data_IF_545566467093
#
_entry.id   IF_545566467093
#
_cell.length_a   1.000
_cell.length_b   1.000
_cell.length_c   1.000
_cell.angle_alpha   90.00
_cell.angle_beta   90.00
_cell.angle_gamma   90.00
#
_symmetry.space_group_name_H-M   'P 1'
#
loop_
_entity.id
_entity.type
_entity.pdbx_description
1 polymer ?
#
# COMPACT_ATOMS: atom_id res chain seq x y z
N UNK A 1 -16.74 4.49 -4.69
CA UNK A 1 -15.42 5.29 -4.51
C UNK A 1 -15.41 5.73 -5.96
N UNK A 2 -15.23 4.56 -6.91
CA UNK A 2 -14.97 4.91 -8.56
C UNK A 2 -16.16 5.57 -9.32
N UNK A 3 -17.53 5.51 -8.86
CA UNK A 3 -18.19 6.07 -9.47
C UNK A 3 -18.52 7.28 -9.23
N UNK A 4 -17.95 7.67 -8.20
CA UNK A 4 -18.19 8.96 -7.50
C UNK A 4 -16.78 10.15 -8.38
N UNK A 5 -15.67 9.46 -8.87
CA UNK A 5 -14.64 9.96 -9.69
C UNK A 5 -15.42 10.24 -11.08
N UNK A 6 -15.79 8.92 -11.30
CA UNK A 6 -16.34 9.23 -13.16
C UNK A 6 -17.33 10.15 -13.09
N UNK A 7 -18.29 10.10 -11.95
CA UNK A 7 -19.30 11.40 -11.81
C UNK A 7 -18.29 12.96 -11.95
N UNK A 8 -17.75 13.14 -10.88
CA UNK A 8 -16.64 14.31 -10.53
C UNK A 8 -15.44 14.73 -12.04
N UNK A 9 -14.99 13.73 -12.58
CA UNK A 9 -14.42 14.01 -13.81
C UNK A 9 -15.43 14.28 -14.73
N UNK A 10 -16.83 13.91 -15.05
CA UNK A 10 -17.54 14.39 -16.33
C UNK A 10 -18.00 15.83 -16.10
N UNK A 11 -17.46 16.47 -14.67
CA UNK A 11 -17.38 17.80 -15.32
C UNK A 11 -16.46 18.21 -15.83
N UNK A 12 -16.23 19.21 -16.43
CA UNK A 12 -14.98 19.82 -17.73
C UNK A 12 -13.84 20.79 -16.69
N UNK A 13 -14.73 21.00 -16.16
CA UNK A 13 -14.02 22.06 -14.91
C UNK A 13 -12.98 21.19 -14.00
N UNK A 14 -13.53 20.44 -13.75
CA UNK A 14 -13.16 19.51 -12.35
C UNK A 14 -11.26 19.05 -12.81
N UNK A 15 -11.63 18.34 -14.06
CA UNK A 15 -10.01 17.93 -15.38
C UNK A 15 -10.20 16.65 -14.78
N UNK A 16 -8.73 16.00 -15.08
CA UNK A 16 -8.52 14.28 -13.96
C UNK A 16 -7.92 14.61 -12.69
N UNK A 17 -8.83 13.45 -12.32
CA UNK A 17 -8.36 13.12 -10.45
C UNK A 17 -7.67 11.80 -10.85
N UNK A 18 -6.67 11.69 -9.93
CA UNK A 18 -5.68 10.72 -9.83
C UNK A 18 -5.95 10.20 -8.56
N UNK A 19 -6.23 8.55 -7.95
CA UNK A 19 -6.44 8.42 -7.32
C UNK A 19 -5.04 7.59 -6.42
N UNK A 20 -4.53 7.39 -4.93
CA UNK A 20 -3.19 6.51 -4.77
C UNK A 20 -4.31 5.70 -4.06
N UNK A 21 -4.36 4.08 -4.79
CA UNK A 21 -4.96 2.81 -4.14
C UNK A 21 -4.46 2.56 -3.09
N UNK A 22 -4.68 2.58 -1.86
CA UNK A 22 -3.70 2.34 -0.52
C UNK A 22 -4.79 0.99 -0.42
N UNK A 23 -6.53 1.50 -0.13
CA UNK A 23 -7.12 0.38 0.10
C UNK A 23 -7.22 -0.83 -1.01
N UNK A 24 -6.45 -0.78 -1.95
CA UNK A 24 -6.53 -1.80 -3.08
C UNK A 24 -5.59 -2.32 -3.01
N UNK A 25 -3.96 -1.75 -2.68
CA UNK A 25 -3.05 -1.81 -2.16
C UNK A 25 -3.29 -3.50 -1.04
N UNK A 26 -3.68 -2.69 0.15
CA UNK A 26 -4.29 -3.42 1.23
C UNK A 26 -4.83 -5.22 0.99
N UNK A 27 -5.70 -4.82 0.58
CA UNK A 27 -6.83 -5.64 0.01
C UNK A 27 -5.81 -6.74 -1.05
N UNK A 28 -5.36 -6.45 -1.89
CA UNK A 28 -4.33 -7.46 -2.40
C UNK A 28 -3.05 -7.82 -1.92
N UNK A 29 -2.57 -7.12 -0.82
CA UNK A 29 -1.55 -7.71 0.38
C UNK A 29 -2.24 -8.39 1.14
N UNK A 30 -3.46 -8.71 1.81
CA UNK A 30 -3.82 -9.04 2.64
C UNK A 30 -4.11 -10.91 2.09
N UNK A 31 -4.74 -10.31 0.37
CA UNK A 31 -5.15 -12.07 0.21
C UNK A 31 -4.07 -12.91 -0.47
N UNK A 32 -2.88 -11.77 -0.57
CA UNK A 32 -1.81 -12.20 -1.04
C UNK A 32 -0.91 -13.52 0.49
N UNK A 33 -1.06 -12.72 1.21
CA UNK A 33 -0.61 -13.34 2.59
C UNK A 33 -1.73 -14.77 3.07
N UNK A 34 -2.60 -14.23 2.93
CA UNK A 34 -3.56 -15.15 3.44
C UNK A 34 -3.31 -16.79 2.42
N UNK A 35 -2.85 -16.10 1.52
CA UNK A 35 -2.87 -17.15 0.25
C UNK A 35 -1.20 -18.29 0.07
N UNK A 36 -0.81 -17.58 1.44
CA UNK A 36 0.82 -18.03 1.35
C UNK A 36 1.75 -18.02 0.28
N UNK A 37 1.40 -16.65 -0.64
CA UNK A 37 2.42 -16.10 -1.58
C UNK A 37 3.34 -15.17 -0.98
N UNK A 38 3.13 -14.43 0.49
CA UNK A 38 4.17 -13.38 0.72
C UNK A 38 5.09 -14.66 1.93
N UNK A 39 6.35 -14.96 1.39
CA UNK A 39 7.47 -15.24 2.68
C UNK A 39 6.90 -14.50 3.83
N UNK A 40 6.96 -15.26 4.93
CA UNK A 40 7.41 -14.58 6.35
C UNK A 40 5.82 -13.51 7.23
N UNK A 41 4.91 -13.83 5.86
CA UNK A 41 3.79 -12.74 6.43
C UNK A 41 2.38 -13.45 5.77
N UNK A 42 1.55 -14.23 7.02
CA UNK A 42 0.83 -15.18 5.92
C UNK A 42 -0.79 -14.82 6.73
N UNK A 43 -0.64 -13.79 7.73
CA UNK A 43 -1.99 -12.74 8.12
C UNK A 43 -1.85 -11.65 8.32
N UNK A 44 -3.19 -11.19 8.02
CA UNK A 44 -3.81 -9.69 7.63
C UNK A 44 -3.31 -8.70 8.37
N UNK A 45 -3.73 -9.59 10.09
CA UNK A 45 -3.26 -8.54 11.13
C UNK A 45 -2.07 -8.41 11.23
N UNK A 46 -0.95 -9.34 10.69
CA UNK A 46 0.62 -8.36 10.82
C UNK A 46 0.96 -6.87 10.16
N UNK A 47 -0.18 -6.46 9.74
CA UNK A 47 -0.37 -4.84 8.96
C UNK A 47 -1.02 -3.73 9.77
N UNK A 48 -1.61 -4.61 10.63
CA UNK A 48 -2.42 -3.77 11.61
C UNK A 48 -1.87 -3.39 13.12
N UNK A 49 -2.29 -1.99 13.52
CA UNK A 49 -1.65 -1.72 15.06
C UNK A 49 -2.20 -2.86 16.09
N UNK A 50 -1.68 -2.76 17.24
CA UNK A 50 -2.38 -2.99 18.30
C UNK A 50 -2.57 -1.66 19.32
N UNK A 51 -3.57 -1.72 19.97
CA UNK A 51 -4.44 -0.88 21.15
C UNK A 51 -3.33 -1.11 22.85
N UNK A 52 -3.36 -0.57 23.45
CA UNK A 52 -2.75 -0.89 25.04
C UNK A 52 -3.11 -1.81 25.22
N UNK A 53 -3.90 -2.37 25.25
CA UNK A 53 -4.51 -3.94 25.68
C UNK A 53 -3.67 -4.93 24.67
N UNK A 54 -2.95 -4.83 23.81
CA UNK A 54 -2.44 -5.67 22.78
C UNK A 54 -4.01 -6.20 21.95
N UNK A 55 -4.77 -5.60 21.88
CA UNK A 55 -5.67 -5.97 21.39
C UNK A 55 -5.66 -5.58 19.72
N UNK A 56 -6.17 -6.17 18.27
CA UNK A 56 -5.95 -5.95 17.23
C UNK A 56 -6.94 -4.22 16.96
N UNK A 57 -5.91 -3.25 16.67
CA UNK A 57 -6.78 -1.83 16.13
C UNK A 57 -7.31 -2.58 14.62
N UNK A 58 -8.50 -2.27 14.11
CA UNK A 58 -8.85 -2.58 12.75
C UNK A 58 -9.23 -1.79 11.84
N UNK A 59 -8.52 -0.33 12.36
CA UNK A 59 -8.78 0.54 11.82
C UNK A 59 -7.49 1.54 11.25
N UNK A 60 -5.91 1.42 12.63
CA UNK A 60 -5.12 1.70 12.29
C UNK A 60 -4.29 0.97 11.74
N UNK A 61 -2.91 1.09 11.32
CA UNK A 61 -2.22 0.40 9.61
C UNK A 61 -0.61 0.25 11.45
N UNK A 62 -0.48 -0.95 11.52
CA UNK A 62 1.27 -0.23 12.16
C UNK A 62 1.96 -0.44 11.25
N UNK A 63 3.74 0.00 11.35
CA UNK A 63 4.64 0.14 10.45
C UNK A 63 4.67 -0.33 9.57
N UNK A 64 4.63 -1.97 9.30
CA UNK A 64 4.63 -2.74 8.02
C UNK A 64 3.44 -2.57 7.18
N UNK A 65 1.98 -1.76 7.43
CA UNK A 65 1.14 -1.54 6.65
C UNK A 65 0.94 -0.11 5.78
N UNK A 66 1.66 0.66 7.08
CA UNK A 66 1.92 2.48 6.63
C UNK A 66 3.14 2.25 5.39
N UNK A 67 4.20 1.26 5.70
CA UNK A 67 5.05 0.81 4.26
C UNK A 67 4.47 0.89 2.89
N UNK A 68 3.53 -0.37 3.21
CA UNK A 68 3.05 -0.47 2.10
C UNK A 68 1.75 0.93 1.39
N UNK A 69 1.42 1.85 2.35
CA UNK A 69 1.45 3.02 1.62
C UNK A 69 2.35 4.23 1.32
N UNK A 70 3.07 3.92 1.77
CA UNK A 70 4.12 4.52 1.30
C UNK A 70 4.51 4.23 0.17
N UNK A 71 5.00 2.99 -0.27
CA UNK A 71 5.54 2.55 -1.60
C UNK A 71 4.24 3.27 -2.86
N UNK A 72 2.86 3.16 -2.57
CA UNK A 72 1.56 3.31 -3.20
C UNK A 72 1.59 4.50 -3.48
N UNK A 73 1.43 5.69 -2.30
CA UNK A 73 2.59 6.76 -3.10
C UNK A 73 3.58 7.20 -3.65
N UNK A 74 4.56 6.57 -3.76
CA UNK A 74 6.00 6.30 -4.58
C UNK A 74 5.60 6.14 -5.90
N UNK A 75 5.39 4.92 -6.49
CA UNK A 75 4.48 4.39 -7.40
C UNK A 75 3.72 5.23 -8.22
N UNK A 76 2.56 6.20 -7.18
CA UNK A 76 1.19 6.50 -7.94
C UNK A 76 1.99 7.90 -7.98
N UNK A 77 2.52 8.52 -7.33
CA UNK A 77 3.09 10.11 -7.65
C UNK A 77 4.17 10.05 -8.80
N UNK A 78 5.22 9.37 -8.71
CA UNK A 78 6.48 9.10 -9.22
C UNK A 78 6.67 8.35 -10.33
N UNK A 79 5.11 7.56 -10.72
CA UNK A 79 4.91 6.43 -12.04
C UNK A 79 6.15 5.77 -12.22
N UNK A 80 7.37 5.32 -11.26
CA UNK A 80 8.22 4.58 -10.67
C UNK A 80 7.64 2.71 -10.21
N UNK A 81 8.31 1.89 -10.78
CA UNK A 81 8.32 0.94 -9.63
C UNK A 81 8.98 1.12 -7.89
N UNK A 82 8.37 0.53 -7.07
CA UNK A 82 8.87 0.69 -5.76
C UNK A 82 9.89 -0.15 -5.96
N UNK A 83 10.01 -1.43 -6.89
CA UNK A 83 11.09 -2.66 -6.30
C UNK A 83 12.62 -2.25 -5.98
N UNK A 84 13.06 -2.54 -5.25
CA UNK A 84 14.24 -2.38 -4.89
C UNK A 84 14.26 -0.92 -4.07
N UNK A 85 13.28 -0.70 -3.23
CA UNK A 85 13.62 0.68 -2.39
C UNK A 85 13.97 0.05 -1.18
N UNK A 86 14.43 0.52 -0.28
CA UNK A 86 14.95 0.30 1.24
C UNK A 86 13.95 -0.41 1.41
N UNK A 87 13.74 -1.31 2.62
CA UNK A 87 12.48 -1.77 3.97
C UNK A 87 13.13 -1.26 5.01
N UNK A 88 14.23 -0.55 5.29
CA UNK A 88 14.53 -0.12 6.63
C UNK A 88 14.35 1.43 6.73
N UNK A 89 13.14 1.70 7.09
CA UNK A 89 12.65 3.51 7.50
C UNK A 89 12.51 3.59 8.69
N UNK A 90 12.44 4.90 8.69
CA UNK A 90 12.71 5.61 10.13
C UNK A 90 11.28 6.43 10.16
N UNK A 91 10.40 6.22 11.43
CA UNK A 91 9.37 7.14 11.82
C UNK A 91 9.65 8.81 11.98
N UNK A 92 8.71 9.72 11.82
CA UNK A 92 8.60 11.06 12.26
C UNK A 92 9.64 11.24 13.30
N UNK A 93 9.79 10.41 13.91
CA UNK A 93 10.07 10.93 15.30
C UNK A 93 11.65 10.39 15.69
N UNK A 94 11.76 9.92 14.57
CA UNK A 94 13.57 9.42 13.69
C UNK A 94 13.76 8.36 14.43
N UNK A 95 13.16 7.58 15.22
CA UNK A 95 12.98 5.99 15.57
C UNK A 95 12.89 5.19 14.45
N UNK A 96 13.77 4.12 14.18
CA UNK A 96 13.79 2.99 13.63
C UNK A 96 12.29 2.77 13.10
N UNK A 97 11.46 2.29 12.00
CA UNK A 97 10.13 1.61 11.79
C UNK A 97 10.58 -0.01 11.70
N UNK A 98 9.86 -0.78 12.18
CA UNK A 98 9.37 -2.14 11.84
C UNK A 98 9.73 -2.45 10.45
N UNK A 99 10.07 -2.76 10.25
CA UNK A 99 10.70 -3.48 9.32
C UNK A 99 10.49 -4.95 8.18
N UNK A 100 8.96 -4.68 7.25
CA UNK A 100 8.72 -5.93 6.82
C UNK A 100 10.00 -7.14 6.68
N UNK A 101 9.65 -8.55 6.78
CA UNK A 101 10.69 -9.63 6.58
C UNK A 101 11.46 -9.56 5.34
N UNK A 102 12.71 -9.70 5.53
CA UNK A 102 13.51 -9.75 4.20
C UNK A 102 13.06 -10.47 2.66
N UNK A 103 12.46 -11.32 3.18
CA UNK A 103 11.65 -12.26 1.97
C UNK A 103 10.53 -11.67 1.24
N UNK A 104 9.67 -11.04 2.51
CA UNK A 104 8.85 -10.51 2.27
C UNK A 104 8.90 -8.97 1.50
N UNK A 105 9.93 -8.49 1.37
CA UNK A 105 9.78 -6.97 0.59
C UNK A 105 9.81 -6.77 -0.83
N UNK A 106 10.36 -7.89 -1.60
CA UNK A 106 10.36 -7.63 -3.14
C UNK A 106 9.24 -7.92 -3.32
N UNK A 107 8.60 -9.26 -2.99
CA UNK A 107 7.13 -9.43 -3.76
C UNK A 107 6.35 -8.57 -3.07
N UNK A 108 6.37 -8.23 -1.80
CA UNK A 108 5.52 -6.84 -1.74
C UNK A 108 5.26 -5.64 -2.42
N UNK A 109 6.77 -5.33 -2.90
CA UNK A 109 7.01 -4.54 -3.46
C UNK A 109 6.50 -4.36 -5.01
N UNK A 110 6.99 -5.44 -5.64
CA UNK A 110 6.08 -6.08 -6.93
C UNK A 110 4.85 -5.91 -6.77
N UNK A 111 3.90 -6.31 -5.75
CA UNK A 111 2.46 -6.33 -5.74
C UNK A 111 1.89 -4.75 -5.86
N UNK A 112 2.67 -3.99 -4.89
CA UNK A 112 2.29 -2.37 -5.07
C UNK A 112 2.60 -2.03 -6.38
N UNK A 113 3.07 -1.70 -7.30
CA UNK A 113 3.55 -1.99 -8.71
C UNK A 113 2.59 -2.64 -9.46
N UNK A 114 2.15 -3.79 -9.57
CA UNK A 114 0.85 -4.16 -10.02
C UNK A 114 -0.09 -3.61 -9.74
N UNK A 115 -0.49 -3.36 -8.91
CA UNK A 115 -2.10 -2.42 -8.16
C UNK A 115 -1.81 -1.34 -8.98
N UNK A 116 -0.67 -0.88 -8.61
CA UNK A 116 -0.73 0.58 -9.15
C UNK A 116 -0.66 0.91 -10.98
N UNK A 117 -0.70 -0.11 -11.67
CA UNK A 117 -0.13 0.21 -13.13
C UNK A 117 -1.74 -0.41 -13.83
N UNK A 118 -2.68 -1.22 -12.59
CA UNK A 118 -3.58 -2.05 -13.38
C UNK A 118 -4.94 -1.34 -12.71
N UNK A 119 -4.68 -0.57 -11.43
CA UNK A 119 -5.95 0.68 -11.47
C UNK A 119 -6.15 1.82 -11.96
N UNK A 120 -7.20 1.60 -12.79
CA UNK A 120 -7.45 2.54 -13.73
C UNK A 120 -7.30 4.11 -13.63
N UNK A 121 -7.41 4.67 -12.12
CA UNK A 121 -7.79 6.27 -11.88
C UNK A 121 -5.74 6.55 -11.57
N UNK A 122 -5.16 5.65 -11.43
CA UNK A 122 -3.59 5.90 -11.18
C UNK A 122 -3.06 6.84 -12.08
N UNK A 123 -3.75 6.29 -13.49
CA UNK A 123 -2.59 7.04 -14.55
C UNK A 123 -1.36 6.42 -14.69
N UNK A 124 -0.76 5.74 -13.34
CA UNK A 124 0.31 4.85 -14.14
C UNK A 124 0.36 3.48 -15.27
N UNK A 125 1.39 3.77 -15.55
CA UNK A 125 1.75 2.54 -16.63
C UNK A 125 2.68 1.77 -16.63
N UNK A 126 2.63 0.75 -16.86
CA UNK A 126 4.01 -0.25 -16.89
C UNK A 126 4.68 0.12 -18.00
#
# INVERSE_FOLDING_TARGET
>A
QDELLRVAMADPEVGTIYTVPGGQVLAAATRAMEAGEVPGLTQREALFAKDETGALDQIHLNDLGNYLIALTHFATLYHQSPEGLPGNLRRADGQPATALPDQALVPLQRLVWQVATRYAFTGVKS
#
